data_IF_029884789965
#
_entry.id   IF_029884789965
#
_cell.length_a   1.000
_cell.length_b   1.000
_cell.length_c   1.000
_cell.angle_alpha   90.00
_cell.angle_beta   90.00
_cell.angle_gamma   90.00
#
_symmetry.space_group_name_H-M   'P 1'
#
loop_
_entity.id
_entity.type
_entity.pdbx_description
1 polymer ?
#
# COMPACT_ATOMS: atom_id res chain seq x y z
N UNK A 1 -13.92 -9.99 12.31
CA UNK A 1 -12.76 -10.44 11.72
C UNK A 1 -12.27 -10.78 10.39
N UNK A 2 -12.49 -9.92 9.04
CA UNK A 2 -12.53 -10.35 7.59
C UNK A 2 -11.25 -11.01 7.33
N UNK A 3 -11.57 -12.33 6.10
CA UNK A 3 -9.94 -13.14 5.90
C UNK A 3 -10.13 -12.23 5.03
N UNK A 4 -8.83 -11.97 4.12
CA UNK A 4 -8.77 -11.55 3.48
C UNK A 4 -9.03 -12.62 2.28
N UNK A 5 -9.84 -11.99 1.11
CA UNK A 5 -10.56 -12.66 -0.15
C UNK A 5 -9.55 -12.48 -1.47
N UNK A 6 -9.36 -13.26 -2.55
CA UNK A 6 -8.63 -13.47 -3.30
C UNK A 6 -8.61 -12.57 -3.68
N UNK A 7 -7.59 -11.84 -4.49
CA UNK A 7 -7.63 -10.82 -5.84
C UNK A 7 -6.87 -11.57 -6.43
N UNK A 8 -7.56 -12.85 -6.77
CA UNK A 8 -7.39 -13.92 -7.68
C UNK A 8 -8.21 -14.21 -8.80
N UNK A 9 -9.99 -13.99 -7.84
CA UNK A 9 -11.28 -13.82 -8.20
C UNK A 9 -11.64 -12.89 -9.57
N UNK A 10 -11.15 -12.03 -9.71
CA UNK A 10 -11.63 -11.08 -10.54
C UNK A 10 -12.17 -11.68 -12.10
N UNK A 11 -13.12 -12.54 -12.40
CA UNK A 11 -13.25 -12.43 -13.61
C UNK A 11 -12.03 -13.30 -15.04
N UNK A 12 -11.75 -14.23 -14.44
CA UNK A 12 -10.52 -14.94 -15.29
C UNK A 12 -12.04 -15.19 -16.85
N UNK A 13 -12.65 -14.68 -17.77
CA UNK A 13 -12.80 -14.59 -18.75
C UNK A 13 -11.97 -15.45 -19.01
N UNK A 14 -12.33 -16.82 -19.68
CA UNK A 14 -11.68 -17.67 -20.92
C UNK A 14 -11.44 -17.30 -22.02
N UNK A 15 -10.59 -16.25 -21.93
CA UNK A 15 -9.65 -16.33 -23.43
C UNK A 15 -9.19 -17.42 -23.79
N UNK A 16 -9.80 -18.11 -24.40
CA UNK A 16 -9.40 -18.97 -25.64
C UNK A 16 -8.22 -18.11 -26.46
N UNK A 17 -6.96 -18.13 -26.10
CA UNK A 17 -6.08 -17.45 -27.10
C UNK A 17 -4.73 -17.72 -26.92
N UNK A 18 -3.93 -18.87 -28.16
CA UNK A 18 -2.33 -19.27 -27.62
C UNK A 18 -1.90 -18.75 -26.59
N UNK A 19 -1.87 -19.43 -25.68
CA UNK A 19 -0.77 -18.63 -24.30
C UNK A 19 0.78 -18.79 -25.00
N UNK A 20 1.69 -17.61 -25.62
CA UNK A 20 2.74 -17.18 -25.04
C UNK A 20 2.82 -17.38 -23.73
N UNK A 21 3.50 -18.13 -23.18
CA UNK A 21 3.92 -18.38 -21.82
C UNK A 21 5.03 -17.13 -21.27
N UNK A 22 3.98 -15.92 -20.57
CA UNK A 22 5.07 -14.62 -20.50
C UNK A 22 5.68 -14.96 -18.91
N UNK A 23 7.11 -14.84 -18.65
CA UNK A 23 7.58 -14.84 -17.42
C UNK A 23 6.95 -14.36 -16.78
N UNK A 24 5.87 -13.50 -16.19
CA UNK A 24 5.07 -13.11 -15.38
C UNK A 24 4.09 -14.26 -14.69
N UNK A 25 3.69 -15.05 -15.64
CA UNK A 25 2.54 -16.04 -15.22
C UNK A 25 3.52 -17.35 -14.55
N UNK A 26 4.88 -17.15 -15.04
CA UNK A 26 5.71 -18.39 -14.51
C UNK A 26 6.02 -17.92 -12.78
N UNK A 27 5.71 -16.98 -12.78
CA UNK A 27 6.36 -16.54 -11.21
C UNK A 27 5.09 -16.71 -10.19
N UNK A 28 3.49 -16.28 -10.85
CA UNK A 28 2.86 -16.62 -10.38
C UNK A 28 2.80 -17.61 -9.95
N UNK A 29 2.69 -18.82 -10.47
CA UNK A 29 2.91 -19.97 -10.58
C UNK A 29 3.84 -21.20 -9.36
N UNK A 30 5.16 -20.29 -8.86
CA UNK A 30 5.96 -20.45 -8.01
C UNK A 30 5.28 -20.25 -6.69
N UNK A 31 4.88 -19.21 -6.31
CA UNK A 31 3.75 -18.78 -4.91
C UNK A 31 3.35 -19.95 -4.15
N UNK A 32 3.46 -20.50 -3.19
CA UNK A 32 2.72 -21.74 -2.06
C UNK A 32 1.50 -21.29 -2.10
N UNK A 33 0.34 -21.50 -2.74
CA UNK A 33 -1.02 -21.76 -1.83
C UNK A 33 -1.13 -22.00 -0.72
N UNK A 34 -0.85 -21.89 0.30
CA UNK A 34 -1.26 -22.38 1.64
C UNK A 34 -2.64 -22.66 2.38
N UNK A 35 -2.99 -23.69 2.86
CA UNK A 35 -4.43 -24.07 2.78
C UNK A 35 -5.32 -22.78 3.69
N UNK A 36 -4.43 -22.11 4.62
CA UNK A 36 -4.53 -20.81 5.64
C UNK A 36 -4.19 -19.68 4.86
N UNK A 37 -5.12 -18.85 5.36
CA UNK A 37 -5.13 -17.22 5.10
C UNK A 37 -4.35 -16.36 6.52
N UNK A 38 -3.73 -15.91 6.22
CA UNK A 38 -2.99 -15.07 7.30
C UNK A 38 -3.22 -14.14 7.62
N UNK A 39 -3.60 -12.93 7.91
CA UNK A 39 -3.70 -11.34 8.31
C UNK A 39 -1.99 -11.03 8.52
N UNK A 40 -1.13 -10.71 7.57
CA UNK A 40 0.05 -10.05 7.68
C UNK A 40 0.25 -9.23 8.87
N UNK A 41 -0.75 -7.75 9.12
CA UNK A 41 -0.29 -7.20 10.04
C UNK A 41 -0.53 -7.45 11.33
N UNK A 42 -0.95 -8.76 11.66
CA UNK A 42 -1.09 -9.50 13.01
C UNK A 42 0.31 -10.47 13.10
N UNK A 43 1.46 -10.10 12.23
CA UNK A 43 2.59 -10.73 12.58
C UNK A 43 3.41 -9.75 13.46
N UNK A 44 4.47 -10.49 13.87
CA UNK A 44 5.22 -9.71 15.56
C UNK A 44 6.14 -8.96 14.64
N UNK A 45 6.97 -9.67 13.35
CA UNK A 45 7.71 -9.02 12.76
C UNK A 45 7.23 -7.55 12.04
N UNK A 46 5.86 -7.49 11.61
CA UNK A 46 5.35 -6.50 11.03
C UNK A 46 4.59 -5.66 11.92
N UNK A 47 5.64 -3.94 11.72
CA UNK A 47 5.10 -3.18 12.55
C UNK A 47 3.66 -2.61 11.56
N UNK A 48 3.11 -1.80 12.75
CA UNK A 48 1.37 -1.06 12.90
C UNK A 48 1.45 -0.34 11.36
N UNK A 49 0.73 -0.14 10.18
CA UNK A 49 0.46 0.53 9.14
C UNK A 49 -0.89 1.09 9.00
N UNK A 50 -0.67 2.70 9.22
CA UNK A 50 -1.93 3.24 9.41
C UNK A 50 -2.05 4.49 7.76
N UNK A 51 -3.31 4.60 6.98
CA UNK A 51 -3.21 5.71 6.16
C UNK A 51 -3.50 6.75 6.56
N UNK A 52 -2.70 8.17 5.80
CA UNK A 52 -2.88 8.82 6.82
C UNK A 52 -3.98 9.72 6.04
N UNK A 53 -5.44 10.34 6.64
CA UNK A 53 -5.91 11.11 5.51
C UNK A 53 -4.95 12.56 5.05
N UNK A 54 -6.01 12.59 3.51
CA UNK A 54 -5.54 13.37 2.78
C UNK A 54 -5.43 14.75 3.18
N UNK A 55 -6.38 15.45 3.62
CA UNK A 55 -6.88 16.51 4.72
C UNK A 55 -5.27 16.83 5.53
N UNK A 56 -5.01 15.71 6.47
CA UNK A 56 -4.26 15.82 7.42
C UNK A 56 -2.57 15.43 6.65
N UNK A 57 -2.77 15.08 5.97
CA UNK A 57 -1.19 14.85 5.34
C UNK A 57 -0.36 16.11 5.61
N UNK A 58 -0.20 17.32 4.82
CA UNK A 58 0.25 18.62 4.80
C UNK A 58 0.64 18.88 6.91
N UNK A 59 -0.17 18.83 7.45
CA UNK A 59 -0.10 19.17 8.56
C UNK A 59 0.90 18.10 9.74
N UNK A 60 0.42 16.94 8.91
CA UNK A 60 1.48 15.92 10.22
C UNK A 60 3.04 16.11 9.39
N UNK A 61 3.04 16.36 8.38
CA UNK A 61 4.34 16.14 7.42
C UNK A 61 5.08 17.63 7.57
N UNK A 62 4.66 18.22 8.34
CA UNK A 62 5.12 19.74 8.49
C UNK A 62 6.25 19.78 9.20
N UNK A 63 6.83 19.05 9.85
CA UNK A 63 8.03 18.91 10.90
C UNK A 63 9.32 18.10 10.10
N UNK A 64 8.82 17.87 9.00
CA UNK A 64 9.87 16.90 7.80
C UNK A 64 10.15 18.43 6.66
N UNK A 65 9.69 19.66 6.70
CA UNK A 65 9.84 20.85 5.54
C UNK A 65 9.65 20.59 4.39
N UNK A 66 8.53 19.45 4.01
CA UNK A 66 7.92 19.01 2.78
C UNK A 66 7.47 19.66 2.01
N UNK A 67 7.15 21.00 2.32
CA UNK A 67 6.47 22.09 1.55
C UNK A 67 7.76 22.60 0.18
N UNK A 68 7.35 22.78 -1.34
CA UNK A 68 8.15 23.53 -2.00
C UNK A 68 7.29 24.04 -2.97
N UNK A 69 7.91 25.34 -3.25
CA UNK A 69 6.82 26.03 -4.20
C UNK A 69 6.80 25.92 -5.99
N UNK A 70 5.52 25.04 -6.02
CA UNK A 70 5.32 24.38 -7.03
C UNK A 70 6.04 25.83 -8.76
N UNK A 71 6.03 25.46 -9.78
CA UNK A 71 6.67 26.26 -11.01
C UNK A 71 5.55 27.45 -10.93
N UNK A 72 4.40 27.55 -10.21
CA UNK A 72 3.65 28.48 -10.57
C UNK A 72 3.27 29.44 -9.47
N UNK A 73 3.97 29.16 -8.54
CA UNK A 73 4.47 29.61 -7.12
C UNK A 73 3.21 28.99 -5.93
N UNK A 74 2.78 27.88 -6.15
CA UNK A 74 1.78 27.26 -5.58
C UNK A 74 2.17 26.31 -4.26
N UNK A 75 1.79 26.72 -3.11
CA UNK A 75 2.44 25.40 -2.54
C UNK A 75 1.84 24.05 -2.43
N UNK A 76 3.30 23.36 -3.12
CA UNK A 76 3.28 21.94 -2.89
C UNK A 76 3.52 21.03 -1.95
N UNK A 77 2.99 20.11 -1.78
CA UNK A 77 3.63 19.03 -0.73
C UNK A 77 4.43 18.27 -1.53
N UNK A 78 5.83 18.10 -1.24
CA UNK A 78 7.06 17.28 -2.40
C UNK A 78 6.94 15.35 -1.59
N UNK A 79 5.93 15.05 -1.89
CA UNK A 79 5.45 13.89 -1.49
C UNK A 79 6.76 12.46 -1.50
N UNK A 80 6.59 12.45 -3.37
CA UNK A 80 8.08 12.06 -3.41
C UNK A 80 9.86 12.05 -2.97
N UNK A 81 9.87 12.58 -2.00
CA UNK A 81 11.17 12.72 -1.24
C UNK A 81 10.63 11.60 0.03
N UNK A 82 9.38 11.51 -0.03
CA UNK A 82 9.31 10.05 0.78
C UNK A 82 9.87 8.84 0.73
N UNK A 83 10.13 7.66 1.31
CA UNK A 83 10.65 6.67 1.11
C UNK A 83 9.13 5.96 0.84
N UNK A 84 9.59 4.84 -1.05
CA UNK A 84 8.71 4.39 -1.31
C UNK A 84 8.39 3.31 -0.80
N UNK A 85 6.90 3.14 -0.79
CA UNK A 85 6.73 1.54 -0.68
C UNK A 85 5.55 1.03 -1.90
N UNK A 86 5.84 -0.26 -2.18
CA UNK A 86 5.02 -0.62 -3.34
C UNK A 86 3.36 -0.75 -3.35
N UNK A 87 2.35 -1.01 -4.05
CA UNK A 87 1.48 -1.22 -4.07
C UNK A 87 0.65 -2.67 -3.86
N UNK A 88 2.19 -3.46 -4.38
CA UNK A 88 2.33 -4.33 -4.60
C UNK A 88 2.47 -5.67 -3.09
N UNK A 89 2.87 -4.51 -2.29
CA UNK A 89 3.76 -4.82 -0.76
C UNK A 89 1.95 -5.54 0.35
N UNK A 90 2.35 -6.76 1.18
CA UNK A 90 1.02 -7.26 1.26
C UNK A 90 0.69 -6.17 2.49
N UNK A 91 1.51 -5.96 3.45
CA UNK A 91 0.59 -4.64 4.63
C UNK A 91 -0.55 -3.97 3.65
N UNK A 92 -0.04 -3.47 2.32
CA UNK A 92 -0.54 -2.38 1.66
C UNK A 92 -2.09 -2.86 1.09
N UNK A 93 -1.72 -4.04 0.57
CA UNK A 93 -2.95 -5.10 -0.23
C UNK A 93 -3.66 -5.24 0.92
N UNK A 94 -3.69 -5.44 2.73
CA UNK A 94 -4.40 -5.59 3.50
C UNK A 94 -4.96 -4.78 3.75
N UNK A 95 -4.58 -4.00 4.14
CA UNK A 95 -5.08 -2.12 4.23
C UNK A 95 -6.09 -2.16 3.10
N UNK A 96 -5.80 -1.94 2.02
CA UNK A 96 -6.52 -1.86 0.64
C UNK A 96 -7.80 -2.46 0.79
N UNK A 97 -7.68 -3.63 1.09
CA UNK A 97 -8.90 -5.31 1.01
C UNK A 97 -10.01 -4.49 2.58
N UNK A 98 -9.27 -4.00 3.27
CA UNK A 98 -10.27 -3.49 4.78
C UNK A 98 -11.21 -2.33 4.50
N UNK A 99 -10.45 -1.72 3.71
CA UNK A 99 -10.96 -0.11 3.35
C UNK A 99 -11.67 -1.06 1.94
N UNK A 100 -11.75 -1.71 1.06
CA UNK A 100 -12.65 -2.11 0.07
C UNK A 100 -13.69 -2.25 0.43
N UNK A 101 -13.66 -3.51 1.77
CA UNK A 101 -14.70 -4.07 2.32
C UNK A 101 -15.32 -3.11 2.89
N UNK A 102 -15.12 -1.92 3.73
CA UNK A 102 -15.61 -1.20 3.99
C UNK A 102 -16.67 0.08 3.26
N UNK A 103 -16.19 0.26 1.80
CA UNK A 103 -16.66 1.08 1.06
C UNK A 103 -16.48 0.46 0.05
N UNK A 104 -17.95 0.10 -0.93
CA UNK A 104 -17.84 -0.48 -2.15
C UNK A 104 -17.48 0.58 -3.61
N UNK A 105 -17.44 2.28 -3.21
CA UNK A 105 -17.49 3.37 -3.96
C UNK A 105 -16.23 3.95 -4.09
N UNK A 106 -14.86 3.35 -4.15
CA UNK A 106 -13.96 3.39 -4.22
C UNK A 106 -13.34 3.94 -5.37
N UNK A 107 -12.38 5.04 -6.13
CA UNK A 107 -12.36 4.98 -7.56
C UNK A 107 -10.98 3.97 -7.71
N UNK A 108 -10.80 3.76 -9.03
CA UNK A 108 -9.89 2.84 -9.18
C UNK A 108 -8.61 3.56 -8.98
N UNK A 109 -7.59 3.36 -8.39
CA UNK A 109 -6.37 3.58 -8.02
C UNK A 109 -6.46 4.72 -6.87
N UNK A 110 -7.19 4.76 -6.03
CA UNK A 110 -7.29 5.52 -5.02
C UNK A 110 -6.06 5.98 -3.86
N UNK A 111 -5.33 4.36 -3.86
CA UNK A 111 -4.48 4.13 -3.25
C UNK A 111 -3.00 5.06 -3.77
N UNK A 112 -2.29 5.26 -5.04
CA UNK A 112 -1.73 5.36 -5.28
C UNK A 112 -1.42 7.12 -4.74
N UNK A 113 -0.21 7.44 -4.91
CA UNK A 113 0.17 9.00 -3.83
C UNK A 113 -0.25 8.57 -2.64
N UNK A 114 -0.54 8.30 -2.07
CA UNK A 114 -0.79 8.18 -0.53
C UNK A 114 0.08 7.94 0.47
N UNK A 115 0.01 8.74 1.87
CA UNK A 115 0.90 8.63 2.65
C UNK A 115 0.78 7.54 3.93
N UNK A 116 1.64 6.71 3.90
CA UNK A 116 1.51 5.78 5.13
C UNK A 116 1.83 5.42 5.98
N UNK A 117 1.68 5.58 7.21
CA UNK A 117 2.43 6.08 8.15
C UNK A 117 2.77 4.56 9.49
N UNK A 118 4.32 4.74 9.19
CA UNK A 118 4.41 3.03 9.86
C UNK A 118 5.00 3.26 11.38
N UNK A 119 4.26 2.74 12.48
CA UNK A 119 4.50 2.42 13.68
C UNK A 119 5.33 1.16 14.06
N UNK A 120 6.41 1.30 14.65
CA UNK A 120 7.12 0.26 15.12
C UNK A 120 7.64 1.02 16.35
N UNK A 121 7.68 -0.56 17.23
CA UNK A 121 8.21 -0.66 18.27
C UNK A 121 10.05 -0.01 18.05
N UNK A 122 10.61 0.88 19.02
CA UNK A 122 11.87 1.34 19.27
C UNK A 122 12.53 0.95 20.28
N UNK A 123 13.55 0.65 20.65
CA UNK A 123 14.02 -0.06 22.32
C UNK A 123 14.62 1.32 22.84
N UNK A 124 14.94 1.88 22.56
CA UNK A 124 15.35 3.24 22.61
C UNK A 124 14.31 4.57 22.68
N UNK A 125 13.57 4.74 22.29
CA UNK A 125 12.60 5.58 22.09
C UNK A 125 11.04 5.46 22.23
N UNK A 126 10.93 3.64 22.64
CA UNK A 126 9.50 3.15 22.75
C UNK A 126 8.99 3.17 21.27
N UNK A 127 8.97 4.11 20.86
CA UNK A 127 8.29 3.69 19.84
C UNK A 127 8.42 5.08 18.59
N UNK A 128 9.16 4.35 17.23
CA UNK A 128 9.28 5.19 16.17
C UNK A 128 8.27 5.29 15.03
N UNK A 129 7.87 6.62 14.89
CA UNK A 129 7.00 6.80 13.40
C UNK A 129 7.46 7.33 12.25
N UNK A 130 7.43 6.50 11.01
CA UNK A 130 7.88 6.91 10.10
C UNK A 130 6.78 6.99 8.48
N UNK A 131 7.23 7.66 7.38
CA UNK A 131 6.16 8.15 6.49
C UNK A 131 6.85 7.72 5.70
N UNK A 132 5.73 6.76 4.44
CA UNK A 132 6.14 6.03 3.05
C UNK A 132 4.97 6.53 2.21
N UNK A 133 5.82 6.01 0.85
CA UNK A 133 4.63 6.69 -0.13
C UNK A 133 4.29 5.87 -0.73
N UNK A 134 3.44 5.74 -1.11
CA UNK A 134 2.81 4.19 -1.90
C UNK A 134 2.53 4.57 -3.48
N UNK A 135 3.48 3.78 -4.09
CA UNK A 135 4.00 3.76 -5.81
C UNK A 135 3.36 2.59 -6.76
N UNK A 136 3.23 2.63 -7.60
CA UNK A 136 2.40 1.34 -8.42
C UNK A 136 3.77 0.76 -8.95
N UNK A 137 4.92 1.70 -9.24
CA UNK A 137 5.90 1.26 -9.95
C UNK A 137 7.39 1.91 -9.10
N UNK A 138 8.35 1.05 -9.10
CA UNK A 138 9.78 1.79 -8.96
C UNK A 138 10.38 2.13 -9.57
#
# INVERSE_FOLDING_TARGET
MGVISEHVGSRKRSKSNRITISRKALLDEDIPTGDYRFNVLNHVLVPHHELVPIEDEAKILEPWGLKTDDAFGKDRLAKELLPKILITDPAIQVIKEIEESENDELPAGWLANRVVKVVRYSRSAGQSVAFRLIVESA
#
